data_IF_684089516346
#
_entry.id   IF_684089516346
#
_cell.length_a   1.000
_cell.length_b   1.000
_cell.length_c   1.000
_cell.angle_alpha   90.00
_cell.angle_beta   90.00
_cell.angle_gamma   90.00
#
_symmetry.space_group_name_H-M   'P 1'
#
loop_
_entity.id
_entity.type
_entity.pdbx_description
1 polymer ?
#
# COMPACT_ATOMS: atom_id res chain seq x y z
N UNK A 1 56.40 -38.33 -0.22
CA UNK A 1 57.50 -38.60 -1.43
C UNK A 1 56.65 -39.81 -1.84
N UNK A 2 56.68 -39.89 -3.61
CA UNK A 2 55.93 -41.26 -3.43
C UNK A 2 54.53 -40.75 -3.91
N UNK A 3 53.68 -40.38 -4.70
CA UNK A 3 53.77 -40.61 -6.66
C UNK A 3 54.21 -42.19 -7.03
N UNK A 4 53.42 -42.25 -8.25
CA UNK A 4 52.45 -42.07 -9.16
C UNK A 4 52.24 -43.07 -10.01
N UNK A 5 51.28 -43.55 -11.36
CA UNK A 5 50.56 -42.58 -11.92
C UNK A 5 49.74 -43.84 -13.18
N UNK A 6 48.75 -43.61 -13.61
CA UNK A 6 48.24 -42.93 -14.23
C UNK A 6 47.08 -42.80 -15.55
N UNK A 7 46.05 -42.32 -16.17
CA UNK A 7 45.42 -42.56 -17.73
C UNK A 7 44.88 -43.95 -17.56
N UNK A 8 43.92 -44.17 -18.49
CA UNK A 8 42.45 -43.59 -18.52
C UNK A 8 42.95 -43.48 -20.81
N UNK A 9 41.89 -44.80 -21.74
CA UNK A 9 41.47 -44.54 -22.88
C UNK A 9 40.25 -45.14 -23.23
N UNK A 10 39.16 -44.46 -23.63
CA UNK A 10 37.90 -45.46 -24.60
C UNK A 10 37.44 -43.71 -25.24
N UNK A 11 37.46 -44.01 -26.78
CA UNK A 11 37.25 -43.70 -27.64
C UNK A 11 35.64 -43.43 -27.85
N UNK A 12 35.22 -43.09 -28.24
CA UNK A 12 35.21 -42.41 -30.38
C UNK A 12 34.81 -41.47 -31.03
N UNK A 13 34.97 -41.17 -32.34
CA UNK A 13 34.49 -40.18 -33.23
C UNK A 13 33.65 -40.10 -34.33
N UNK A 14 33.26 -39.65 -35.26
CA UNK A 14 32.47 -39.49 -36.64
C UNK A 14 30.97 -38.66 -36.35
N UNK A 15 30.29 -37.74 -36.87
CA UNK A 15 30.40 -36.63 -38.26
C UNK A 15 29.76 -36.27 -39.36
N UNK A 16 28.98 -35.44 -39.52
CA UNK A 16 28.05 -35.43 -41.16
C UNK A 16 26.91 -35.86 -41.84
N UNK A 17 26.13 -35.99 -41.68
CA UNK A 17 25.99 -35.07 -42.94
C UNK A 17 24.37 -34.14 -42.51
N UNK A 18 24.94 -33.41 -43.96
CA UNK A 18 23.55 -32.07 -44.31
C UNK A 18 22.85 -31.98 -44.99
N UNK A 19 21.95 -31.11 -45.10
CA UNK A 19 21.01 -30.55 -46.56
C UNK A 19 19.64 -30.63 -46.94
N UNK A 20 18.95 -29.90 -47.32
CA UNK A 20 18.54 -28.71 -47.84
C UNK A 20 17.09 -28.10 -48.23
N UNK A 21 16.33 -26.97 -47.42
CA UNK A 21 15.32 -26.66 -48.64
C UNK A 21 15.36 -25.24 -47.95
N UNK A 22 14.71 -24.57 -49.18
CA UNK A 22 14.32 -22.99 -49.25
C UNK A 22 13.62 -22.86 -50.29
N UNK A 23 12.12 -21.67 -50.58
CA UNK A 23 11.97 -21.28 -51.19
C UNK A 23 11.86 -19.39 -50.80
N UNK A 24 11.78 -18.86 -52.10
CA UNK A 24 12.47 -17.42 -51.85
C UNK A 24 11.43 -16.90 -53.04
N UNK A 25 11.10 -14.91 -53.02
CA UNK A 25 10.96 -14.40 -53.96
C UNK A 25 10.46 -13.08 -52.94
N UNK A 26 11.16 -12.10 -52.78
CA UNK A 26 11.57 -11.08 -53.73
C UNK A 26 10.25 -10.25 -53.97
N UNK A 27 9.90 -9.43 -54.07
CA UNK A 27 11.07 -8.25 -53.73
C UNK A 27 10.35 -6.51 -53.49
N UNK A 28 11.06 -5.76 -52.72
CA UNK A 28 11.21 -4.35 -52.59
C UNK A 28 11.73 -3.85 -51.21
N UNK A 29 12.46 -2.39 -51.30
CA UNK A 29 13.35 -2.16 -50.27
C UNK A 29 13.19 -0.63 -50.21
N UNK A 30 11.48 -0.02 -49.44
CA UNK A 30 11.39 1.19 -49.43
C UNK A 30 11.89 1.16 -47.76
N UNK A 31 12.51 2.32 -47.09
CA UNK A 31 12.79 2.45 -45.58
C UNK A 31 12.39 3.74 -44.70
N UNK A 32 11.22 3.02 -43.20
CA UNK A 32 10.82 4.32 -42.53
C UNK A 32 11.41 3.37 -41.69
N UNK A 33 12.11 4.04 -40.30
CA UNK A 33 12.49 3.69 -39.14
C UNK A 33 11.78 3.44 -38.19
N UNK A 34 10.14 2.95 -38.28
CA UNK A 34 9.27 3.04 -36.96
C UNK A 34 9.81 2.59 -35.94
N UNK A 35 10.98 3.21 -35.00
CA UNK A 35 11.49 3.07 -33.64
C UNK A 35 10.19 3.62 -32.35
N UNK A 36 9.34 2.63 -32.14
CA UNK A 36 8.22 3.36 -31.09
C UNK A 36 8.72 3.17 -29.96
N UNK A 37 9.51 4.85 -29.75
CA UNK A 37 10.13 4.93 -28.14
C UNK A 37 9.02 5.32 -27.78
N UNK A 38 8.31 4.43 -26.61
CA UNK A 38 7.45 4.88 -26.15
C UNK A 38 7.60 5.61 -24.47
N UNK A 39 7.73 7.27 -24.79
CA UNK A 39 7.84 8.14 -23.87
C UNK A 39 7.08 8.17 -23.20
N UNK A 40 6.70 7.83 -21.55
CA UNK A 40 6.06 8.28 -20.84
C UNK A 40 5.62 9.79 -20.80
N UNK A 41 4.36 10.61 -21.52
CA UNK A 41 3.75 12.06 -21.11
C UNK A 41 2.58 11.91 -20.42
N UNK A 42 3.21 11.96 -19.27
CA UNK A 42 2.30 12.42 -18.17
C UNK A 42 2.09 13.71 -17.81
N UNK A 43 1.20 14.52 -18.90
CA UNK A 43 -0.13 15.24 -18.78
C UNK A 43 -0.87 15.47 -17.68
N UNK A 44 -0.15 15.79 -16.53
CA UNK A 44 -0.67 15.92 -15.04
C UNK A 44 -1.43 16.61 -15.32
N UNK A 45 -3.23 16.70 -14.45
CA UNK A 45 -4.41 17.27 -13.98
C UNK A 45 -3.42 18.28 -13.33
N UNK A 46 -3.32 19.50 -13.44
CA UNK A 46 -2.57 20.23 -12.41
C UNK A 46 -4.28 21.06 -11.23
N UNK A 47 -4.45 20.48 -10.14
CA UNK A 47 -5.10 21.08 -9.07
C UNK A 47 -3.45 21.77 -8.98
N UNK A 48 -3.83 23.00 -8.18
CA UNK A 48 -2.13 23.93 -7.75
C UNK A 48 -2.36 23.57 -6.30
N UNK A 49 -0.82 22.88 -6.57
CA UNK A 49 -0.20 23.16 -4.81
C UNK A 49 -0.69 23.99 -4.23
N UNK A 50 -0.54 24.76 -4.21
CA UNK A 50 -1.02 25.93 -3.59
C UNK A 50 -2.28 26.15 -2.97
N UNK A 51 -3.29 25.58 -3.42
CA UNK A 51 -4.89 25.25 -3.15
C UNK A 51 -4.62 24.18 -1.72
N UNK A 52 -4.64 23.10 -2.07
CA UNK A 52 -4.69 22.20 -0.88
C UNK A 52 -4.15 23.00 0.50
N UNK A 53 -3.12 23.66 0.12
CA UNK A 53 -2.55 24.10 1.62
C UNK A 53 -3.22 25.44 2.50
N UNK A 54 -3.73 26.20 1.12
CA UNK A 54 -4.69 27.27 1.88
C UNK A 54 -5.69 26.88 2.20
N UNK A 55 -7.02 26.16 1.71
CA UNK A 55 -8.04 25.38 2.45
C UNK A 55 -7.58 24.83 3.93
N UNK A 56 -6.23 24.25 3.98
CA UNK A 56 -6.45 23.86 5.31
C UNK A 56 -5.98 24.73 6.35
N UNK A 57 -5.08 25.86 5.55
CA UNK A 57 -4.67 27.05 6.48
C UNK A 57 -5.87 28.41 6.78
N UNK A 58 -7.03 27.89 6.23
CA UNK A 58 -8.19 28.78 6.27
C UNK A 58 -8.62 28.72 7.68
N UNK A 59 -8.63 27.57 8.08
CA UNK A 59 -9.56 27.68 9.84
C UNK A 59 -8.93 28.12 10.81
N UNK A 60 -8.36 29.17 11.09
CA UNK A 60 -7.87 30.00 12.47
C UNK A 60 -8.85 29.69 13.55
N UNK A 61 -8.86 28.75 14.67
CA UNK A 61 -9.77 28.66 16.08
C UNK A 61 -8.77 28.54 17.43
N UNK A 62 -9.42 30.08 17.80
CA UNK A 62 -8.35 30.00 19.19
C UNK A 62 -8.13 28.94 19.95
N UNK A 63 -7.34 28.71 20.41
CA UNK A 63 -6.64 28.19 21.70
C UNK A 63 -7.74 28.37 23.02
N UNK A 64 -8.36 27.48 23.93
CA UNK A 64 -8.30 28.19 25.62
C UNK A 64 -7.90 27.53 25.82
N UNK A 65 -6.94 28.42 26.97
CA UNK A 65 -5.82 28.04 28.04
C UNK A 65 -6.89 27.14 28.94
N UNK A 66 -6.73 26.25 29.94
CA UNK A 66 -6.06 26.00 30.89
C UNK A 66 -5.42 24.78 31.40
N UNK A 67 -5.11 24.99 32.74
CA UNK A 67 -4.01 23.78 33.06
C UNK A 67 -5.29 22.99 34.39
N UNK A 68 -4.68 21.76 34.70
CA UNK A 68 -5.40 21.04 35.67
C UNK A 68 -4.23 19.79 36.45
N UNK A 69 -3.90 19.91 37.12
CA UNK A 69 -2.80 19.21 38.18
C UNK A 69 -3.62 17.65 38.35
N UNK A 70 -2.66 16.95 38.26
CA UNK A 70 -3.20 15.57 39.05
C UNK A 70 -1.43 14.92 39.02
N UNK A 71 -1.40 15.05 40.38
CA UNK A 71 -0.57 13.97 41.23
C UNK A 71 0.37 12.43 40.95
N UNK A 72 1.40 12.07 41.07
CA UNK A 72 1.85 10.84 41.11
C UNK A 72 1.47 10.47 42.52
N UNK A 73 1.42 9.33 42.50
CA UNK A 73 1.75 8.84 43.93
C UNK A 73 2.59 7.61 43.81
N UNK A 74 3.79 7.54 44.50
CA UNK A 74 4.97 6.90 44.35
C UNK A 74 4.96 5.79 45.39
N UNK A 75 5.02 4.20 45.46
CA UNK A 75 5.54 3.76 46.05
C UNK A 75 7.03 2.76 46.14
N UNK A 76 7.69 3.03 46.46
CA UNK A 76 8.86 2.73 47.07
C UNK A 76 9.19 1.13 47.55
N UNK A 77 9.77 -0.47 47.23
CA UNK A 77 10.18 -1.19 48.07
C UNK A 77 11.78 -1.62 47.03
N UNK A 78 12.38 -1.97 48.13
CA UNK A 78 14.03 -2.42 48.37
C UNK A 78 14.88 -3.38 48.19
N UNK A 79 15.62 -3.63 47.12
CA UNK A 79 16.97 -4.40 47.59
C UNK A 79 17.30 -5.95 47.98
N UNK A 80 17.67 -6.68 47.51
CA UNK A 80 19.31 -6.93 47.58
C UNK A 80 20.04 -8.18 47.18
N UNK A 81 21.47 -7.96 46.77
CA UNK A 81 22.26 -8.76 46.56
C UNK A 81 22.34 -9.97 45.59
N UNK A 82 23.25 -10.02 45.01
CA UNK A 82 24.79 -10.58 44.02
C UNK A 82 24.40 -12.33 44.49
N UNK A 83 24.75 -12.88 43.56
CA UNK A 83 26.06 -13.56 43.40
C UNK A 83 26.49 -13.84 41.73
N UNK A 84 27.94 -13.85 41.91
CA UNK A 84 28.80 -13.96 40.67
C UNK A 84 28.79 -15.33 39.88
N UNK A 85 28.64 -15.70 38.88
CA UNK A 85 29.32 -16.80 38.02
C UNK A 85 29.42 -16.62 36.06
N UNK A 86 30.56 -16.95 36.20
CA UNK A 86 31.08 -17.28 34.42
C UNK A 86 31.00 -18.23 34.18
N UNK A 87 30.09 -19.31 32.66
CA UNK A 87 30.52 -20.35 32.00
C UNK A 87 29.91 -20.01 30.46
N UNK A 88 30.16 -20.35 29.37
CA UNK A 88 29.83 -20.68 28.36
C UNK A 88 28.74 -21.71 27.70
N UNK A 89 27.73 -21.10 26.72
CA UNK A 89 27.38 -21.77 25.33
C UNK A 89 26.17 -22.65 26.20
N UNK A 90 24.82 -23.22 26.14
CA UNK A 90 24.02 -23.78 25.18
C UNK A 90 22.36 -22.61 24.99
N UNK A 91 22.48 -22.92 23.71
CA UNK A 91 21.28 -21.87 22.99
C UNK A 91 19.41 -22.68 24.04
N UNK A 92 18.70 -21.68 24.87
CA UNK A 92 18.03 -22.80 25.46
C UNK A 92 17.13 -22.95 24.02
N UNK A 93 16.36 -24.34 24.56
CA UNK A 93 15.22 -24.92 23.42
C UNK A 93 14.50 -24.41 23.19
N UNK A 94 14.12 -24.05 21.48
CA UNK A 94 12.70 -23.85 21.09
C UNK A 94 11.31 -24.16 21.88
N UNK A 95 10.34 -23.19 22.40
CA UNK A 95 9.39 -23.15 22.97
C UNK A 95 8.56 -23.68 22.46
N UNK A 96 7.65 -24.82 22.66
CA UNK A 96 6.59 -26.14 21.75
C UNK A 96 5.72 -24.66 21.26
N UNK A 97 5.21 -25.60 20.42
CA UNK A 97 3.84 -25.16 19.51
C UNK A 97 2.39 -25.30 20.32
N UNK A 98 2.11 -24.32 21.28
CA UNK A 98 0.98 -24.66 22.00
C UNK A 98 0.70 -23.23 22.45
N UNK A 99 -1.20 -23.19 22.34
CA UNK A 99 -1.74 -21.77 22.12
C UNK A 99 -1.52 -20.30 22.23
N UNK A 100 -1.25 -20.03 20.65
CA UNK A 100 -1.60 -19.42 20.27
C UNK A 100 -3.14 -19.01 19.41
N UNK A 101 -3.93 -20.02 19.82
CA UNK A 101 -5.18 -19.88 18.48
C UNK A 101 -6.84 -19.35 19.86
N UNK A 102 -5.68 -19.28 20.45
CA UNK A 102 -7.23 -19.44 22.05
C UNK A 102 -7.79 -17.61 21.56
N UNK A 103 -6.73 -17.34 21.53
CA UNK A 103 -6.98 -15.07 21.74
C UNK A 103 -7.50 -14.20 20.43
N UNK A 104 -7.66 -14.86 19.37
CA UNK A 104 -8.17 -14.35 18.31
C UNK A 104 -10.23 -14.52 17.96
N UNK A 105 -10.68 -12.56 18.29
CA UNK A 105 -12.21 -13.53 17.57
C UNK A 105 -12.01 -14.24 16.00
N UNK A 106 -13.25 -14.90 16.72
CA UNK A 106 -13.68 -16.22 15.17
C UNK A 106 -13.12 -15.68 13.95
N UNK A 107 -12.14 -16.21 13.68
CA UNK A 107 -11.78 -16.18 12.26
C UNK A 107 -13.49 -16.33 11.14
N UNK A 108 -13.62 -14.70 10.44
CA UNK A 108 -14.41 -15.24 9.59
C UNK A 108 -14.37 -15.59 8.18
N UNK A 109 -14.75 -16.84 7.50
CA UNK A 109 -14.69 -17.33 6.29
C UNK A 109 -14.81 -15.76 5.03
N UNK A 110 -13.91 -15.92 3.88
CA UNK A 110 -14.73 -15.12 3.15
C UNK A 110 -15.74 -15.61 2.86
N UNK A 111 -16.75 -14.71 3.09
CA UNK A 111 -18.50 -15.13 2.89
C UNK A 111 -18.86 -13.91 1.61
N UNK A 112 -18.16 -14.34 0.84
CA UNK A 112 -18.96 -13.79 -0.79
C UNK A 112 -20.63 -13.39 -1.12
N UNK A 113 -21.19 -14.31 0.45
CA UNK A 113 -22.61 -14.31 -0.21
C UNK A 113 -23.59 -12.98 0.02
N UNK A 114 -22.65 -12.06 0.43
CA UNK A 114 -23.44 -10.57 0.65
C UNK A 114 -22.80 -9.47 -0.06
N UNK A 115 -22.20 -9.62 -1.34
CA UNK A 115 -21.40 -8.46 -1.95
C UNK A 115 -22.87 -7.56 -1.93
N UNK A 116 -22.23 -5.87 -2.05
CA UNK A 116 -22.94 -4.79 -1.68
C UNK A 116 -23.40 -4.46 -3.56
N UNK A 117 -24.45 -5.27 -4.21
CA UNK A 117 -25.14 -4.94 -5.56
C UNK A 117 -25.70 -3.19 -5.86
N UNK A 118 -25.06 -2.54 -6.99
CA UNK A 118 -24.97 -1.28 -7.41
C UNK A 118 -26.49 -0.77 -8.57
N UNK A 119 -27.50 -0.88 -8.27
CA UNK A 119 -28.20 -0.22 -9.90
C UNK A 119 -28.07 0.75 -10.02
N UNK A 120 -26.72 0.64 -10.42
CA UNK A 120 -25.98 2.39 -11.02
C UNK A 120 -25.21 2.22 -12.05
N UNK A 121 -25.09 3.27 -12.86
CA UNK A 121 -24.49 2.94 -14.04
C UNK A 121 -24.07 4.74 -13.79
N UNK A 122 -23.18 5.57 -13.94
CA UNK A 122 -22.89 6.76 -13.71
C UNK A 122 -22.07 7.21 -15.66
N UNK A 123 -22.58 8.31 -16.16
CA UNK A 123 -21.75 8.85 -17.61
C UNK A 123 -20.54 9.01 -17.29
N UNK A 124 -19.03 8.43 -17.29
CA UNK A 124 -17.99 8.68 -17.45
C UNK A 124 -17.53 9.81 -18.24
N UNK A 125 -18.27 10.36 -19.48
CA UNK A 125 -17.65 11.36 -20.29
C UNK A 125 -17.57 12.57 -19.88
N UNK A 126 -18.33 13.18 -18.76
CA UNK A 126 -17.85 14.11 -17.82
C UNK A 126 -17.27 13.73 -16.58
N UNK A 127 -17.01 12.62 -16.08
CA UNK A 127 -15.72 12.15 -15.00
C UNK A 127 -14.54 12.93 -15.13
N UNK A 128 -13.83 12.84 -14.38
CA UNK A 128 -12.58 13.44 -13.75
C UNK A 128 -12.07 12.35 -13.88
N UNK A 129 -10.59 11.73 -14.16
CA UNK A 129 -9.94 10.44 -14.43
C UNK A 129 -8.85 10.87 -12.95
N UNK A 130 -8.98 10.31 -12.04
CA UNK A 130 -7.95 10.43 -10.70
C UNK A 130 -6.71 9.45 -11.14
N UNK A 131 -7.18 8.65 -11.56
CA UNK A 131 -5.76 7.90 -11.90
C UNK A 131 -6.29 6.36 -12.64
N UNK A 132 -4.65 5.62 -13.41
CA UNK A 132 -4.97 4.70 -14.24
C UNK A 132 -3.68 3.58 -13.59
N UNK A 133 -4.26 2.89 -13.91
CA UNK A 133 -3.81 1.14 -13.48
C UNK A 133 -3.95 0.21 -14.67
N UNK A 134 -3.15 -1.01 -14.47
CA UNK A 134 -2.80 -1.87 -15.45
C UNK A 134 -3.91 -2.54 -15.79
N UNK A 135 -5.37 -2.37 -14.83
CA UNK A 135 -6.31 -3.04 -14.97
C UNK A 135 -7.54 -1.98 -14.74
N UNK A 136 -7.06 -1.06 -14.22
CA UNK A 136 -8.34 -0.27 -14.22
C UNK A 136 -8.05 1.58 -14.39
N UNK A 137 -9.40 1.94 -14.35
CA UNK A 137 -9.47 3.69 -14.69
C UNK A 137 -10.69 4.03 -13.06
N UNK A 138 -9.75 5.02 -12.16
CA UNK A 138 -10.59 5.50 -11.40
C UNK A 138 -10.89 6.90 -11.37
N UNK A 139 -12.29 7.35 -11.57
CA UNK A 139 -13.09 8.58 -11.58
C UNK A 139 -14.01 8.97 -10.98
N UNK A 140 -13.60 10.14 -10.40
CA UNK A 140 -14.31 11.06 -9.45
C UNK A 140 -16.16 11.40 -10.62
N UNK A 141 -16.89 11.20 -9.55
CA UNK A 141 -17.84 11.46 -9.87
C UNK A 141 -19.42 12.14 -8.77
N UNK A 142 -20.00 12.85 -9.22
CA UNK A 142 -21.11 13.92 -8.70
C UNK A 142 -22.08 13.34 -8.31
N UNK A 143 -23.00 12.14 -8.74
CA UNK A 143 -23.87 11.53 -8.88
C UNK A 143 -24.42 10.73 -7.75
N UNK A 144 -25.33 10.98 -6.66
CA UNK A 144 -25.87 10.00 -5.96
C UNK A 144 -25.89 8.84 -6.50
N UNK A 145 -25.75 7.50 -5.86
CA UNK A 145 -26.35 6.06 -5.68
C UNK A 145 -27.74 6.20 -5.39
N UNK A 146 -28.49 5.61 -6.37
CA UNK A 146 -29.93 4.87 -6.08
C UNK A 146 -30.22 3.99 -5.45
N UNK A 147 -30.28 4.33 -3.90
CA UNK A 147 -30.58 3.65 -2.97
C UNK A 147 -31.89 2.37 -3.51
N UNK A 148 -31.58 1.12 -3.50
CA UNK A 148 -32.33 0.12 -3.46
C UNK A 148 -33.77 0.43 -2.94
N UNK A 149 -34.56 -0.01 -3.35
CA UNK A 149 -36.33 -0.16 -2.30
C UNK A 149 -36.30 -0.68 -1.16
N UNK A 150 -36.64 -0.07 -0.27
CA UNK A 150 -36.42 -0.50 1.38
C UNK A 150 -37.58 -2.07 1.12
N UNK A 151 -37.65 -2.86 1.12
CA UNK A 151 -38.46 -3.92 0.47
C UNK A 151 -38.95 -4.61 2.30
N UNK A 152 -39.95 -4.26 2.89
CA UNK A 152 -40.69 -4.85 4.16
C UNK A 152 -39.47 -5.21 5.52
N UNK A 153 -39.45 -4.10 6.06
CA UNK A 153 -39.12 -4.21 7.39
C UNK A 153 -40.24 -3.79 7.74
N UNK A 154 -40.81 -5.01 9.09
CA UNK A 154 -41.44 -4.47 9.82
C UNK A 154 -41.45 -3.36 11.13
N UNK A 155 -42.10 -2.74 11.44
CA UNK A 155 -42.54 -1.33 12.18
C UNK A 155 -42.34 -1.78 13.45
N UNK A 156 -40.95 -1.98 13.43
CA UNK A 156 -40.37 -1.59 15.19
C UNK A 156 -40.18 0.37 14.93
N UNK A 157 -40.71 0.86 16.48
CA UNK A 157 -40.30 2.11 16.80
C UNK A 157 -38.83 2.28 16.68
N UNK A 158 -38.51 3.74 16.13
CA UNK A 158 -36.99 4.19 15.67
C UNK A 158 -36.09 4.10 17.27
N UNK A 159 -35.20 2.90 17.47
CA UNK A 159 -34.04 3.58 17.94
C UNK A 159 -33.31 4.48 17.68
N UNK A 160 -32.61 5.06 18.49
CA UNK A 160 -32.46 6.49 18.34
C UNK A 160 -30.92 6.75 17.57
N UNK A 161 -30.97 7.47 15.78
CA UNK A 161 -30.30 7.15 15.58
C UNK A 161 -28.69 7.73 15.24
N UNK A 162 -28.33 6.82 15.83
CA UNK A 162 -26.59 7.11 16.02
C UNK A 162 -26.28 7.36 14.34
N UNK A 163 -26.46 8.71 14.34
CA UNK A 163 -26.21 9.40 12.78
C UNK A 163 -24.52 9.81 13.04
N UNK A 164 -23.86 8.65 12.41
CA UNK A 164 -22.34 9.67 11.84
C UNK A 164 -22.32 10.94 11.40
N UNK A 165 -21.44 11.70 12.21
CA UNK A 165 -21.70 12.83 12.19
C UNK A 165 -20.99 13.69 10.79
N UNK A 166 -21.07 12.96 9.87
CA UNK A 166 -20.84 13.41 8.56
C UNK A 166 -21.74 13.52 7.86
N UNK A 167 -22.05 14.50 7.21
CA UNK A 167 -22.71 15.06 5.83
C UNK A 167 -23.07 13.88 4.70
N UNK A 168 -23.85 13.49 4.21
CA UNK A 168 -23.80 12.74 2.47
C UNK A 168 -22.61 13.15 1.84
N UNK A 169 -21.56 12.16 1.57
CA UNK A 169 -20.64 12.63 0.81
C UNK A 169 -20.73 12.97 -1.05
N UNK A 170 -20.78 13.95 -0.89
CA UNK A 170 -21.14 14.43 -2.35
C UNK A 170 -20.22 14.16 -3.61
N UNK A 171 -19.39 13.49 -3.49
CA UNK A 171 -18.40 13.04 -3.94
C UNK A 171 -18.05 10.96 -4.08
N UNK A 172 -18.19 10.88 -5.18
CA UNK A 172 -18.00 9.25 -5.19
C UNK A 172 -16.36 9.08 -6.24
N UNK A 173 -15.83 7.97 -6.37
CA UNK A 173 -14.83 7.39 -6.72
C UNK A 173 -15.23 5.81 -7.54
N UNK A 174 -14.95 5.74 -8.63
CA UNK A 174 -15.94 4.59 -9.55
C UNK A 174 -14.46 4.08 -10.49
N UNK A 175 -13.83 2.90 -9.53
CA UNK A 175 -12.64 2.07 -10.39
C UNK A 175 -13.21 1.06 -11.50
N UNK A 176 -13.13 1.51 -12.99
CA UNK A 176 -13.43 0.70 -13.95
C UNK A 176 -12.66 -0.02 -14.48
N UNK A 177 -12.50 -1.50 -14.93
CA UNK A 177 -12.02 -2.31 -15.74
C UNK A 177 -12.17 -2.08 -16.94
N UNK A 178 -10.55 -2.05 -17.25
CA UNK A 178 -10.03 -1.32 -18.69
C UNK A 178 -10.15 -2.47 -19.99
N UNK A 179 -9.77 -3.73 -19.09
CA UNK A 179 -9.78 -4.91 -20.30
C UNK A 179 -10.78 -5.99 -20.05
N UNK A 180 -11.07 -7.15 -20.47
CA UNK A 180 -12.00 -8.38 -20.16
C UNK A 180 -11.21 -8.93 -19.00
N UNK A 181 -9.94 -9.18 -19.15
CA UNK A 181 -9.44 -10.24 -18.43
C UNK A 181 -9.53 -9.92 -16.88
N UNK A 182 -9.45 -8.02 -16.62
CA UNK A 182 -9.60 -8.07 -15.46
C UNK A 182 -10.37 -7.95 -14.41
N UNK A 183 -11.57 -8.95 -15.00
CA UNK A 183 -13.08 -9.42 -14.46
C UNK A 183 -12.51 -10.45 -13.30
N UNK A 184 -11.10 -11.42 -13.11
CA UNK A 184 -11.09 -11.94 -12.06
C UNK A 184 -10.33 -11.08 -10.97
N UNK A 185 -9.69 -10.53 -11.46
CA UNK A 185 -8.59 -9.22 -10.36
C UNK A 185 -10.01 -8.20 -10.09
N UNK A 186 -10.93 -7.91 -10.36
CA UNK A 186 -12.12 -7.13 -10.56
C UNK A 186 -12.99 -7.92 -9.02
N UNK A 187 -13.54 -9.46 -8.77
CA UNK A 187 -13.99 -10.11 -8.28
C UNK A 187 -13.10 -10.65 -7.07
N UNK A 188 -11.81 -10.72 -7.18
CA UNK A 188 -10.87 -11.19 -6.08
C UNK A 188 -11.18 -9.55 -4.77
N UNK A 189 -11.27 -8.37 -5.73
CA UNK A 189 -11.10 -7.21 -4.48
C UNK A 189 -12.25 -6.69 -4.17
N UNK A 190 -13.32 -7.35 -4.93
CA UNK A 190 -14.86 -7.50 -4.07
C UNK A 190 -14.92 -8.28 -2.95
N UNK A 191 -14.18 -9.69 -3.38
CA UNK A 191 -14.47 -10.52 -2.17
C UNK A 191 -13.35 -10.12 -1.07
N UNK A 192 -12.67 -9.18 -0.99
CA UNK A 192 -12.14 -8.90 0.13
C UNK A 192 -12.39 -7.44 0.82
N UNK A 193 -12.93 -6.74 0.09
CA UNK A 193 -13.39 -5.29 0.55
C UNK A 193 -14.94 -5.82 1.76
N UNK A 194 -15.58 -6.76 0.44
CA UNK A 194 -17.11 -6.98 1.22
C UNK A 194 -16.86 -7.81 2.80
N UNK A 195 -15.45 -8.78 2.56
CA UNK A 195 -14.97 -9.54 3.83
C UNK A 195 -14.51 -8.55 4.85
N UNK A 196 -13.86 -7.04 4.70
CA UNK A 196 -13.22 -6.00 5.28
C UNK A 196 -14.14 -5.24 5.77
N UNK A 197 -15.72 -5.10 5.02
CA UNK A 197 -16.33 -4.43 5.62
C UNK A 197 -17.32 -5.15 6.53
N UNK A 198 -17.28 -5.89 6.47
CA UNK A 198 -18.01 -7.44 7.49
C UNK A 198 -17.83 -6.93 9.23
N UNK A 199 -16.79 -6.20 9.10
CA UNK A 199 -16.49 -5.39 10.50
C UNK A 199 -16.65 -3.99 10.79
N UNK A 200 -17.32 -3.76 11.70
CA UNK A 200 -17.23 -2.12 12.67
C UNK A 200 -15.97 -1.43 12.59
N UNK A 201 -15.79 -0.71 12.20
CA UNK A 201 -14.72 -0.19 12.82
C UNK A 201 -13.88 0.00 11.05
N UNK A 202 -14.50 -0.79 9.82
CA UNK A 202 -13.32 -1.25 8.94
C UNK A 202 -12.98 0.39 7.93
N UNK A 203 -14.28 1.04 7.94
CA UNK A 203 -14.53 2.72 7.32
C UNK A 203 -12.93 3.58 7.65
N UNK A 204 -12.64 3.59 8.96
CA UNK A 204 -11.53 4.11 9.93
C UNK A 204 -10.13 4.07 8.82
N UNK A 205 -9.77 2.59 8.37
CA UNK A 205 -8.44 2.50 8.26
C UNK A 205 -8.55 1.97 6.62
N UNK A 206 -9.59 1.55 5.79
CA UNK A 206 -9.82 1.48 4.85
C UNK A 206 -10.82 2.52 3.82
N UNK A 207 -10.45 2.87 2.44
CA UNK A 207 -11.48 3.96 2.02
C UNK A 207 -12.49 3.07 1.38
N UNK A 208 -13.93 3.59 2.12
CA UNK A 208 -14.73 2.99 2.18
C UNK A 208 -15.79 2.21 0.54
N UNK A 209 -15.59 1.32 0.27
CA UNK A 209 -16.69 0.68 -0.49
C UNK A 209 -18.06 1.05 -0.49
N UNK A 210 -18.40 0.93 -1.74
CA UNK A 210 -19.84 0.96 -1.74
C UNK A 210 -20.77 -0.12 -2.37
N UNK A 211 -19.98 -0.89 -3.15
CA UNK A 211 -20.76 -1.91 -3.86
C UNK A 211 -20.25 -2.45 -5.19
N UNK A 212 -20.59 -3.55 -5.84
CA UNK A 212 -20.30 -3.56 -7.42
C UNK A 212 -21.28 -2.65 -8.05
N UNK A 213 -21.18 -2.28 -9.14
CA UNK A 213 -21.99 -1.80 -9.93
C UNK A 213 -22.31 -2.62 -10.85
N UNK A 214 -23.69 -3.17 -11.07
CA UNK A 214 -23.82 -4.46 -12.01
C UNK A 214 -24.90 -3.81 -13.33
N UNK A 215 -24.74 -2.61 -13.79
CA UNK A 215 -25.28 -1.60 -14.40
C UNK A 215 -24.72 -1.11 -15.40
N UNK A 216 -23.09 -0.87 -14.82
CA UNK A 216 -22.23 -0.78 -16.06
C UNK A 216 -21.61 -1.57 -17.18
N UNK A 217 -21.30 -1.31 -18.65
CA UNK A 217 -20.76 -1.89 -19.40
C UNK A 217 -19.65 -2.99 -19.02
N UNK A 218 -18.71 -2.48 -17.78
CA UNK A 218 -17.94 -3.08 -17.41
C UNK A 218 -17.91 -3.29 -15.99
N UNK A 219 -16.91 -4.34 -15.22
CA UNK A 219 -17.13 -4.06 -14.56
C UNK A 219 -17.02 -3.35 -13.36
N UNK A 220 -17.22 -2.68 -12.71
CA UNK A 220 -16.99 -1.40 -11.87
C UNK A 220 -17.58 -1.50 -10.42
N UNK A 221 -16.43 -0.69 -9.47
CA UNK A 221 -16.27 -0.53 -7.98
C UNK A 221 -16.74 0.99 -7.49
N UNK A 222 -17.45 0.69 -7.27
CA UNK A 222 -17.71 1.88 -6.27
C UNK A 222 -16.98 2.68 -4.65
N UNK A 223 -16.85 4.07 -3.91
CA UNK A 223 -16.38 4.26 -2.92
C UNK A 223 -16.68 5.34 -2.81
N UNK A 224 -16.17 6.08 -1.48
CA UNK A 224 -16.22 7.51 -1.22
C UNK A 224 -15.32 7.54 -1.78
N UNK A 225 -15.09 9.10 -2.34
CA UNK A 225 -14.17 9.85 -2.92
C UNK A 225 -13.12 10.36 -1.86
N UNK A 226 -11.75 9.77 -2.23
CA UNK A 226 -11.09 10.66 -0.90
C UNK A 226 -10.67 12.39 -1.46
N UNK A 227 -10.45 13.22 -0.82
CA UNK A 227 -10.55 14.27 -0.90
C UNK A 227 -9.24 15.32 -0.98
N UNK A 228 -8.42 15.01 -0.27
CA UNK A 228 -6.73 15.66 0.34
C UNK A 228 -5.75 14.80 -0.53
N UNK A 229 -6.69 14.06 -1.88
CA UNK A 229 -4.85 13.84 -2.95
C UNK A 229 -4.67 11.90 -1.98
N UNK A 230 -3.15 11.82 -2.54
CA UNK A 230 -2.80 10.43 -2.12
C UNK A 230 -1.24 10.68 -1.25
N UNK A 231 -1.23 10.10 -0.51
CA UNK A 231 0.06 9.79 0.21
C UNK A 231 1.65 10.40 -0.79
N UNK A 232 1.51 9.73 -2.05
CA UNK A 232 2.15 10.18 -3.12
C UNK A 232 2.35 11.54 -3.23
N UNK A 233 1.04 12.39 -3.35
CA UNK A 233 1.20 13.88 -3.84
C UNK A 233 1.64 14.51 -2.71
N UNK A 234 1.28 14.31 -1.62
CA UNK A 234 1.25 14.81 -0.27
C UNK A 234 3.11 14.28 0.51
N UNK A 235 3.86 13.50 -0.39
CA UNK A 235 5.42 13.32 -0.63
C UNK A 235 5.90 14.22 -1.84
N UNK A 236 5.72 14.49 -2.61
CA UNK A 236 5.67 15.29 -4.03
C UNK A 236 5.85 17.19 -3.19
N UNK A 237 4.35 17.23 -2.81
CA UNK A 237 4.42 18.16 -1.98
C UNK A 237 5.03 19.22 -0.91
N UNK A 238 5.58 17.93 -0.37
CA UNK A 238 6.28 17.86 1.11
C UNK A 238 7.20 18.60 1.06
N UNK A 239 8.28 18.66 -0.27
CA UNK A 239 9.58 18.95 -0.69
C UNK A 239 9.49 20.64 -0.64
N UNK A 240 8.08 20.95 -0.24
CA UNK A 240 8.41 22.78 -0.08
C UNK A 240 7.95 22.94 1.18
N UNK A 241 7.66 21.83 2.35
CA UNK A 241 7.40 22.44 3.54
C UNK A 241 8.26 22.15 4.39
N UNK A 242 8.46 22.96 5.53
CA UNK A 242 9.91 22.91 6.17
C UNK A 242 9.90 21.94 7.61
N UNK A 243 10.87 21.62 8.14
CA UNK A 243 11.24 20.25 8.78
C UNK A 243 9.88 19.78 9.93
N UNK A 244 9.45 21.11 10.43
CA UNK A 244 8.67 20.61 11.34
C UNK A 244 7.48 20.77 10.95
N UNK A 245 6.97 20.86 10.13
CA UNK A 245 5.34 20.64 9.38
C UNK A 245 5.62 19.37 8.52
N UNK A 246 6.57 18.86 8.18
CA UNK A 246 6.84 17.52 7.82
C UNK A 246 6.87 16.39 8.79
N UNK A 247 7.45 16.91 9.81
CA UNK A 247 7.68 15.93 11.17
C UNK A 247 6.28 15.63 11.96
N UNK A 248 5.37 17.15 11.72
CA UNK A 248 4.62 17.03 12.49
C UNK A 248 3.14 16.29 11.79
N UNK A 249 3.33 16.24 10.45
CA UNK A 249 2.43 15.52 9.21
C UNK A 249 3.03 13.91 9.57
N UNK A 250 4.13 13.68 9.69
CA UNK A 250 4.66 12.47 9.99
C UNK A 250 4.01 11.73 10.55
N UNK A 251 4.16 12.54 12.01
CA UNK A 251 4.10 11.69 13.50
C UNK A 251 2.34 11.43 13.61
N UNK A 252 1.57 12.67 12.42
CA UNK A 252 0.23 12.67 12.35
C UNK A 252 -0.78 11.48 11.92
N UNK A 253 0.23 10.60 11.18
CA UNK A 253 -0.29 9.97 9.48
C UNK A 253 0.13 8.88 9.68
N UNK A 254 1.71 8.82 10.50
CA UNK A 254 2.12 7.10 11.04
C UNK A 254 1.40 6.51 11.73
N UNK A 255 1.06 6.69 12.49
CA UNK A 255 0.23 5.87 13.80
C UNK A 255 -1.37 5.39 12.98
N UNK A 256 -1.80 6.36 12.10
CA UNK A 256 -2.80 6.02 11.28
C UNK A 256 -2.79 4.64 10.62
N UNK A 257 -1.99 4.45 9.90
CA UNK A 257 -1.27 3.75 8.92
C UNK A 257 -0.71 2.56 9.75
N UNK A 258 -0.13 2.36 11.10
CA UNK A 258 -0.26 1.39 11.58
C UNK A 258 -0.99 0.63 12.20
N UNK A 259 -2.07 1.61 12.53
CA UNK A 259 -3.66 1.25 13.37
C UNK A 259 -4.28 0.45 12.38
N UNK A 260 -4.51 1.11 10.86
CA UNK A 260 -4.91 0.69 9.52
C UNK A 260 -4.45 -0.73 9.51
N UNK A 261 -3.22 -0.56 9.43
CA UNK A 261 -2.40 -2.53 9.00
C UNK A 261 -2.80 -3.29 10.23
N UNK A 262 -2.13 -3.01 11.55
CA UNK A 262 -2.86 -3.99 12.83
C UNK A 262 -4.26 -4.46 12.45
N UNK A 263 -4.82 -3.90 12.21
CA UNK A 263 -6.40 -4.00 11.61
C UNK A 263 -6.44 -5.55 10.27
N UNK A 264 -5.89 -4.82 9.43
CA UNK A 264 -6.20 -6.02 8.73
C UNK A 264 -5.55 -7.17 8.77
N UNK A 265 -4.36 -6.95 9.41
CA UNK A 265 -3.46 -8.67 9.64
C UNK A 265 -3.99 -8.91 10.89
N UNK A 266 -4.52 -8.62 11.65
CA UNK A 266 -4.88 -9.04 13.31
C UNK A 266 -6.69 -9.69 13.50
N UNK A 267 -7.31 -8.30 12.65
CA UNK A 267 -8.66 -8.14 12.60
C UNK A 267 -9.31 -9.32 11.55
N UNK A 268 -8.64 -8.63 10.02
CA UNK A 268 -9.05 -9.34 9.16
C UNK A 268 -8.29 -10.16 8.56
N UNK A 269 -7.46 -10.86 9.08
CA UNK A 269 -6.38 -12.09 8.37
C UNK A 269 -5.64 -11.84 7.28
N UNK A 270 -5.87 -9.90 6.67
CA UNK A 270 -5.72 -9.82 5.35
C UNK A 270 -4.21 -9.77 5.14
N UNK A 271 -3.80 -9.54 3.88
CA UNK A 271 -2.16 -9.42 3.56
C UNK A 271 -2.58 -8.39 2.22
N UNK A 272 -1.93 -7.30 2.16
CA UNK A 272 -2.25 -6.14 0.77
C UNK A 272 -1.49 -6.43 -0.02
N UNK A 273 -0.18 -6.79 0.00
CA UNK A 273 0.66 -7.28 -0.77
C UNK A 273 0.98 -5.72 -1.88
N UNK A 274 0.26 -4.88 -2.21
CA UNK A 274 0.64 -3.56 -3.23
C UNK A 274 0.54 -2.05 -2.05
N UNK A 275 1.29 -2.37 -0.55
CA UNK A 275 1.03 -0.51 -0.31
C UNK A 275 2.35 0.03 -0.47
N UNK A 276 1.91 1.01 -1.38
CA UNK A 276 2.29 1.89 -1.56
C UNK A 276 2.02 3.64 -1.59
N UNK A 277 2.83 4.75 -1.43
CA UNK A 277 2.91 6.39 -1.38
C UNK A 277 0.68 6.30 -2.11
N UNK A 278 1.15 5.77 -3.02
CA UNK A 278 -0.13 5.94 -4.12
C UNK A 278 -1.60 5.25 -3.88
N UNK A 279 -1.49 4.04 -3.02
CA UNK A 279 -2.23 3.44 -2.79
C UNK A 279 -2.94 3.81 -1.09
N UNK A 280 -2.38 5.05 -0.83
CA UNK A 280 -2.75 5.89 0.87
C UNK A 280 -3.41 7.19 0.40
N UNK A 281 -4.54 7.07 0.93
CA UNK A 281 -5.53 8.01 0.04
C UNK A 281 -5.66 8.89 1.51
N UNK A 282 -5.75 10.35 1.36
CA UNK A 282 -6.17 11.19 2.14
C UNK A 282 -7.36 11.88 2.08
N UNK A 283 -7.72 12.48 3.43
CA UNK A 283 -9.08 12.79 2.96
C UNK A 283 -9.32 13.68 4.17
N UNK A 284 -9.79 15.45 3.70
CA UNK A 284 -9.58 16.69 4.46
C UNK A 284 -10.35 16.36 5.86
N UNK A 285 -10.15 17.05 6.76
CA UNK A 285 -10.91 17.09 8.46
C UNK A 285 -11.21 18.47 8.78
N UNK A 286 -12.25 18.70 9.27
CA UNK A 286 -12.26 20.23 10.36
C UNK A 286 -11.04 20.98 11.10
N UNK A 287 -10.03 19.83 11.42
CA UNK A 287 -8.81 20.28 12.07
C UNK A 287 -7.13 20.42 11.07
N UNK A 288 -7.96 20.67 10.36
CA UNK A 288 -7.15 20.66 8.76
C UNK A 288 -5.65 19.52 8.87
N UNK A 289 -5.82 18.51 9.67
CA UNK A 289 -5.03 17.34 9.43
C UNK A 289 -5.67 16.15 9.00
N UNK A 290 -4.80 15.75 7.80
CA UNK A 290 -5.69 14.67 7.03
C UNK A 290 -6.13 13.17 7.63
N UNK A 291 -7.42 13.07 7.64
CA UNK A 291 -7.29 11.44 7.62
C UNK A 291 -6.83 10.34 6.18
N UNK A 292 -6.07 9.66 6.92
CA UNK A 292 -4.88 8.55 6.26
C UNK A 292 -5.84 7.33 6.22
N UNK A 293 -6.28 6.89 4.92
CA UNK A 293 -6.62 5.13 4.55
C UNK A 293 -6.02 4.02 3.73
N UNK A 294 -6.50 2.98 3.94
CA UNK A 294 -5.76 1.62 3.12
C UNK A 294 -6.86 1.66 1.68
N UNK A 295 -5.99 1.79 0.59
CA UNK A 295 -7.10 1.36 -1.13
C UNK A 295 -5.85 0.57 -1.44
N UNK A 296 -7.26 0.34 -2.91
CA UNK A 296 -6.57 -0.80 -4.08
C UNK A 296 -6.44 -2.14 -3.58
N UNK A 297 -7.01 -2.89 -3.48
CA UNK A 297 -7.26 -4.43 -2.64
C UNK A 297 -6.98 -5.15 -4.07
N UNK A 298 -6.55 -4.95 -4.90
CA UNK A 298 -6.64 -6.02 -6.67
C UNK A 298 -5.60 -6.61 -6.13
N UNK A 299 -4.30 -6.56 -5.35
CA UNK A 299 -3.34 -7.64 -5.09
C UNK A 299 -3.71 -8.21 -3.91
N UNK A 300 -4.79 -7.63 -3.15
CA UNK A 300 -5.01 -8.63 -1.82
C UNK A 300 -5.60 -9.57 -1.27
N UNK A 301 -5.10 -10.82 -0.58
CA UNK A 301 -5.47 -11.54 0.35
C UNK A 301 -5.72 -12.00 1.20
N UNK A 302 -6.74 -12.83 2.08
CA UNK A 302 -6.79 -13.47 3.52
C UNK A 302 -5.87 -13.82 3.59
N UNK A 303 -4.41 -14.44 4.34
CA UNK A 303 -3.65 -15.13 5.01
C UNK A 303 -3.74 -16.92 5.03
N UNK A 304 -5.36 -17.17 4.64
CA UNK A 304 -5.43 -19.01 5.19
C UNK A 304 -5.79 -19.29 3.41
N UNK A 305 -6.00 -18.14 2.60
CA UNK A 305 -6.45 -18.70 1.10
C UNK A 305 -5.26 -18.32 0.09
N UNK A 306 -5.48 -19.10 -1.06
CA UNK A 306 -4.16 -18.67 -1.81
C UNK A 306 -3.87 -17.37 -2.44
N UNK A 307 -2.54 -17.21 -2.58
CA UNK A 307 -2.72 -15.60 -3.30
C UNK A 307 -3.45 -15.26 -4.49
N UNK A 308 -3.52 -14.04 -4.68
CA UNK A 308 -4.11 -13.76 -6.60
C UNK A 308 -2.76 -13.48 -6.88
N UNK A 309 -2.65 -14.66 -7.99
CA UNK A 309 -1.47 -14.75 -9.27
C UNK A 309 -1.09 -13.04 -9.99
N UNK A 310 -1.87 -11.99 -9.35
CA UNK A 310 -2.03 -11.15 -10.48
C UNK A 310 -0.83 -9.61 -10.21
N UNK A 311 0.37 -10.18 -10.17
CA UNK A 311 1.04 -8.85 -8.94
C UNK A 311 1.62 -8.09 -10.07
N UNK A 312 1.41 -6.88 -9.86
CA UNK A 312 1.69 -6.48 -10.98
C UNK A 312 3.39 -5.60 -11.44
N UNK A 313 3.66 -5.70 -12.39
CA UNK A 313 4.97 -5.49 -12.62
C UNK A 313 5.16 -3.88 -13.36
N UNK A 314 5.58 -3.52 -11.41
CA UNK A 314 5.96 -2.10 -11.42
C UNK A 314 6.45 -1.92 -9.83
N UNK A 315 5.78 -2.28 -8.62
CA UNK A 315 5.95 -1.44 -7.65
C UNK A 315 7.58 -1.72 -7.11
N UNK A 316 8.15 -2.48 -7.44
CA UNK A 316 9.44 -3.09 -7.04
C UNK A 316 10.37 -2.56 -6.07
N UNK A 317 10.02 -0.91 -5.97
CA UNK A 317 10.92 -0.14 -5.04
C UNK A 317 10.11 0.04 -3.91
N UNK A 318 9.07 -0.56 -3.36
CA UNK A 318 8.32 -0.60 -2.21
C UNK A 318 8.32 -2.30 -2.05
N UNK A 319 8.62 -3.39 -2.56
CA UNK A 319 8.47 -4.70 -2.23
C UNK A 319 9.68 -5.29 -1.10
N UNK A 320 9.43 -6.02 -0.32
CA UNK A 320 10.44 -6.66 0.37
C UNK A 320 11.50 -7.65 0.07
N UNK A 321 12.31 -7.50 0.61
CA UNK A 321 13.57 -8.13 -0.22
C UNK A 321 13.67 -9.84 0.07
N UNK A 322 12.69 -10.20 0.35
CA UNK A 322 12.39 -11.90 0.40
C UNK A 322 11.17 -12.08 -0.75
N UNK A 323 10.47 -11.07 -0.74
CA UNK A 323 9.39 -11.02 -2.55
C UNK A 323 10.10 -11.02 -4.09
N UNK A 324 11.42 -10.63 -3.84
CA UNK A 324 11.74 -10.65 -5.20
C UNK A 324 12.94 -11.98 -4.93
N UNK A 325 13.26 -12.94 -4.09
CA UNK A 325 13.28 -14.43 -4.02
C UNK A 325 13.06 -14.82 -5.17
N UNK A 326 13.85 -16.43 -5.44
CA UNK A 326 13.42 -17.29 -6.41
C UNK A 326 12.92 -18.23 -6.27
N UNK A 327 12.98 -18.23 -4.02
CA UNK A 327 11.98 -19.45 -3.72
C UNK A 327 10.96 -18.71 -3.68
N UNK A 328 9.60 -19.90 -4.20
CA UNK A 328 8.07 -19.56 -4.17
C UNK A 328 7.85 -19.34 -2.83
N UNK A 329 7.88 -19.99 -1.61
CA UNK A 329 7.41 -20.10 -0.12
C UNK A 329 8.91 -18.48 0.52
N UNK A 330 9.62 -17.90 0.04
CA UNK A 330 9.76 -16.29 0.16
C UNK A 330 9.17 -15.13 -0.49
N UNK A 331 8.80 -15.38 -1.90
CA UNK A 331 8.35 -15.01 -3.12
C UNK A 331 6.99 -14.25 -2.58
N UNK A 332 5.81 -15.15 -2.06
CA UNK A 332 5.02 -14.72 -2.00
C UNK A 332 4.67 -13.79 -0.44
N UNK A 333 3.72 -12.82 -0.88
CA UNK A 333 3.67 -11.45 0.26
C UNK A 333 3.42 -12.73 1.79
N UNK A 334 3.46 -11.76 2.76
CA UNK A 334 3.29 -12.04 3.84
C UNK A 334 3.07 -10.73 5.06
N UNK A 335 2.58 -11.16 5.90
CA UNK A 335 2.20 -9.52 6.86
C UNK A 335 3.61 -8.80 7.24
N UNK A 336 4.76 -9.96 6.87
CA UNK A 336 5.78 -9.12 7.35
C UNK A 336 6.27 -7.71 6.07
N UNK A 337 5.90 -8.91 5.05
CA UNK A 337 6.35 -7.48 3.35
C UNK A 337 5.33 -6.89 3.32
N UNK A 338 3.98 -6.68 4.14
CA UNK A 338 3.03 -5.24 4.04
C UNK A 338 3.66 -4.53 5.25
N UNK A 339 4.92 -4.83 6.23
CA UNK A 339 5.06 -3.95 7.42
C UNK A 339 6.13 -3.68 6.37
N UNK A 340 7.34 -3.91 5.64
CA UNK A 340 8.23 -3.11 5.28
C UNK A 340 7.86 -2.37 4.13
N UNK A 341 6.59 -2.95 3.32
CA UNK A 341 5.86 -1.53 2.36
C UNK A 341 5.61 -0.62 2.49
N UNK A 342 4.64 -0.48 3.84
CA UNK A 342 4.46 0.36 5.03
C UNK A 342 5.96 1.21 4.90
N UNK A 343 6.63 0.55 5.79
CA UNK A 343 8.04 1.41 6.38
C UNK A 343 8.64 1.95 5.14
N UNK A 344 8.71 1.51 3.86
CA UNK A 344 9.36 2.50 3.06
C UNK A 344 8.18 3.23 1.86
N UNK A 345 7.14 3.28 2.46
CA UNK A 345 6.03 3.99 2.24
C UNK A 345 6.52 5.71 3.12
N UNK A 346 6.83 4.90 3.85
CA UNK A 346 6.94 5.79 5.33
C UNK A 346 8.16 6.98 5.85
N UNK A 347 9.19 6.49 5.07
CA UNK A 347 10.50 6.48 4.53
C UNK A 347 10.46 7.37 3.51
N UNK A 348 9.63 7.05 1.94
CA UNK A 348 9.77 7.76 1.03
C UNK A 348 8.96 9.24 1.18
N UNK A 349 8.12 9.76 2.39
CA UNK A 349 7.25 10.61 2.89
C UNK A 349 8.21 11.58 3.42
N UNK A 350 8.85 11.04 4.41
CA UNK A 350 10.14 11.68 5.51
C UNK A 350 11.43 12.38 4.41
N UNK A 351 11.35 11.75 3.06
CA UNK A 351 12.55 11.85 2.43
C UNK A 351 12.27 12.71 1.05
N UNK A 352 10.93 12.70 0.57
CA UNK A 352 10.15 13.70 -0.29
C UNK A 352 10.30 13.13 -1.79
N UNK A 353 10.66 11.92 -1.37
CA UNK A 353 10.52 10.78 -2.70
C UNK A 353 11.32 9.30 -2.38
N UNK A 354 10.64 8.60 -3.50
CA UNK A 354 11.44 7.13 -3.13
C UNK A 354 12.81 6.91 -2.83
N UNK A 355 13.45 6.10 -2.02
CA UNK A 355 15.12 5.78 -1.67
C UNK A 355 16.23 5.26 -2.59
N UNK A 356 14.99 4.52 -3.86
CA UNK A 356 15.88 4.02 -5.07
C UNK A 356 15.27 4.93 -5.75
N UNK A 357 15.57 6.50 -5.90
CA UNK A 357 14.71 7.48 -6.96
C UNK A 357 15.67 7.29 -8.48
N UNK A 358 17.13 7.45 -8.20
CA UNK A 358 17.71 7.21 -9.21
C UNK A 358 18.04 5.62 -10.10
N UNK A 359 17.54 4.81 -9.39
CA UNK A 359 17.57 3.21 -10.39
C UNK A 359 15.86 2.66 -10.88
N UNK A 360 15.17 3.82 -10.68
CA UNK A 360 13.56 3.68 -10.82
C UNK A 360 13.64 3.81 -12.73
N UNK A 361 14.60 4.21 -13.28
CA UNK A 361 14.99 4.14 -14.67
C UNK A 361 15.41 2.98 -15.39
N UNK A 362 15.88 1.91 -14.28
CA UNK A 362 16.44 0.80 -14.55
C UNK A 362 15.85 -0.57 -13.70
N UNK A 363 14.53 -1.59 -14.14
CA UNK A 363 14.06 -2.55 -13.56
C UNK A 363 14.81 -3.14 -13.18
N UNK A 364 15.87 -3.62 -13.57
CA UNK A 364 17.24 -4.51 -12.88
C UNK A 364 17.94 -4.26 -11.90
N UNK A 365 18.62 -3.06 -12.14
CA UNK A 365 19.21 -2.85 -11.30
C UNK A 365 18.24 -2.10 -9.55
N UNK A 366 17.04 -1.47 -10.05
CA UNK A 366 16.56 -1.41 -8.99
C UNK A 366 15.92 -2.86 -7.99
N UNK A 367 15.77 -4.00 -8.93
CA UNK A 367 15.18 -5.17 -8.15
C UNK A 367 16.80 -5.80 -7.51
N UNK A 368 18.00 -5.87 -8.14
CA UNK A 368 19.01 -6.05 -7.64
C UNK A 368 19.19 -4.84 -6.20
N UNK A 369 19.25 -4.11 -6.31
CA UNK A 369 19.24 -2.94 -5.26
C UNK A 369 18.24 -3.15 -3.80
N UNK A 370 16.59 -3.34 -4.54
CA UNK A 370 16.13 -3.58 -3.26
C UNK A 370 15.92 -5.16 -2.45
N UNK A 371 16.40 -6.16 -3.14
CA UNK A 371 17.19 -7.48 -2.83
C UNK A 371 18.22 -7.27 -1.84
N UNK A 372 18.79 -6.12 -2.02
CA UNK A 372 19.71 -5.87 -0.25
C UNK A 372 19.37 -5.70 0.82
N UNK A 373 18.68 -5.35 1.07
CA UNK A 373 17.21 -4.75 2.02
C UNK A 373 17.89 -3.46 2.60
N UNK A 374 18.79 -2.72 2.12
CA UNK A 374 19.29 -1.58 2.62
C UNK A 374 18.85 -0.31 1.92
N UNK A 375 17.27 0.21 1.90
CA UNK A 375 16.90 1.36 1.22
C UNK A 375 17.34 2.74 1.70
N UNK A 376 18.00 2.78 3.05
CA UNK A 376 18.74 3.90 3.23
C UNK A 376 19.68 4.11 2.92
N UNK A 377 20.93 2.86 3.15
CA UNK A 377 22.10 3.41 2.32
C UNK A 377 22.00 3.61 0.59
N UNK A 378 20.74 3.18 -0.13
CA UNK A 378 20.77 3.38 -1.39
C UNK A 378 19.98 4.94 -1.31
N UNK A 379 19.18 5.34 -0.42
CA UNK A 379 18.56 6.79 -0.12
C UNK A 379 19.69 7.74 -0.51
N UNK A 380 20.60 7.54 0.67
CA UNK A 380 21.56 8.33 1.36
C UNK A 380 23.15 8.49 0.39
N UNK A 381 22.67 8.09 -0.69
CA UNK A 381 23.21 8.52 -2.34
C UNK A 381 22.93 9.20 -2.58
N UNK A 382 21.78 9.91 -2.63
CA UNK A 382 21.23 11.29 -2.84
C UNK A 382 21.57 12.28 -2.21
N UNK A 383 21.96 13.56 -2.65
CA UNK A 383 22.31 14.79 -1.60
C UNK A 383 20.95 15.48 -0.79
N UNK A 384 20.15 15.36 -1.54
CA UNK A 384 18.40 15.95 -0.98
C UNK A 384 17.93 14.92 -0.07
N UNK A 385 18.26 13.63 0.09
CA UNK A 385 17.63 12.58 0.70
C UNK A 385 18.48 12.47 2.43
N UNK A 386 19.58 12.68 1.80
CA UNK A 386 20.90 13.11 3.06
C UNK A 386 20.33 14.17 4.20
N UNK A 387 20.80 15.21 2.93
CA UNK A 387 20.46 17.02 3.57
C UNK A 387 18.85 16.65 4.54
N UNK A 388 18.06 16.18 4.02
CA UNK A 388 16.11 16.40 4.49
C UNK A 388 16.49 14.93 5.94
N UNK A 389 16.92 13.92 5.91
CA UNK A 389 16.79 13.17 7.09
C UNK A 389 17.84 13.92 8.12
N UNK A 390 19.06 14.46 7.74
CA UNK A 390 19.48 15.18 8.87
C UNK A 390 19.18 16.88 9.22
N UNK A 391 18.31 17.44 8.31
CA UNK A 391 17.13 18.32 8.91
C UNK A 391 16.03 18.18 9.89
N UNK A 392 15.40 16.64 9.24
CA UNK A 392 14.80 16.12 10.32
C UNK A 392 14.90 15.86 11.44
N UNK A 393 15.79 15.02 11.81
CA UNK A 393 16.79 14.51 12.74
C UNK A 393 16.67 15.96 13.56
N UNK A 394 17.47 16.64 13.49
CA UNK A 394 17.90 17.71 14.12
C UNK A 394 16.73 18.64 15.06
N UNK A 395 15.57 18.40 14.22
CA UNK A 395 14.41 18.89 14.56
C UNK A 395 13.72 17.81 15.61
N UNK A 396 13.31 16.72 15.16
CA UNK A 396 13.86 15.39 16.19
C UNK A 396 14.25 16.02 17.46
N UNK A 397 15.38 15.78 17.41
CA UNK A 397 16.17 16.09 18.81
C UNK A 397 16.25 17.63 19.19
N UNK A 398 15.96 18.57 18.68
CA UNK A 398 15.54 19.60 19.17
C UNK A 398 14.29 19.81 20.21
N UNK A 399 13.69 18.69 19.76
CA UNK A 399 11.75 18.70 20.33
C UNK A 399 12.21 17.25 21.65
N UNK A 400 13.74 16.89 21.82
CA UNK A 400 13.79 16.08 23.07
C UNK A 400 13.94 14.79 23.02
N UNK A 401 13.13 14.64 21.49
CA UNK A 401 13.33 12.76 20.85
C UNK A 401 11.88 12.10 21.67
N UNK A 402 10.83 12.97 21.91
CA UNK A 402 9.51 12.10 22.63
C UNK A 402 8.68 12.62 21.45
N UNK A 403 7.68 11.04 21.35
CA UNK A 403 6.21 10.76 20.35
C UNK A 403 5.24 11.99 21.82
N UNK A 404 4.72 13.44 21.07
CA UNK A 404 3.57 13.91 21.91
C UNK A 404 2.41 12.88 21.79
#
# INVERSE_FOLDING_TARGET
MFATNSATDARGSFVTHTNFAASHLHSTRTGQNEQSTSRPIFSRARTAPNELLREMQGLQIRTPVNAGNYKMTTTNQSSKNDVNDQEMLTPPSTPAQAKLEEQFPSRRSLDASHVPELNFSPDLSRAELLGEGVWSKVYRISATPLSQPQVGRPLTPPSTPHKSFFGLPQRYAIKTATRSDAAAVFQAEVNILTHIQSYDSSADYVVPFLGLCTSTPTPSLLFHCADAGTLESLTESSTSLSPPEVLDLFLHVMPQLTHALSFLHTTTNTIHADIKPANILLNSTISGRPLARLADFSTAFVASAQPSQHSGGGTWSFMAPEQLSLNPCLSTPSFSSDVYSLGISLLSFLCGGNPFSSLLSNNFRLREAVKMGDAISWGMQEPAFEQRIGALQKEWEGRGGEVV
#
